data_IF_064089149764
#
_entry.id   IF_064089149764
#
_cell.length_a   1.000
_cell.length_b   1.000
_cell.length_c   1.000
_cell.angle_alpha   90.00
_cell.angle_beta   90.00
_cell.angle_gamma   90.00
#
_symmetry.space_group_name_H-M   'P 1'
#
loop_
_entity.id
_entity.type
_entity.pdbx_description
1 polymer ?
#
# COMPACT_ATOMS: atom_id res chain seq x y z
N UNK A 1 2.17 38.49 42.14
CA UNK A 1 1.63 37.44 40.98
C UNK A 1 0.86 38.31 40.43
N UNK A 2 1.65 37.77 38.57
CA UNK A 2 1.29 38.40 37.50
C UNK A 2 0.58 37.19 36.69
N UNK A 3 -0.67 37.06 37.08
CA UNK A 3 -1.76 36.65 35.73
C UNK A 3 -1.30 36.80 34.54
N UNK A 4 -0.02 36.55 33.95
CA UNK A 4 -0.30 36.43 32.18
C UNK A 4 -1.05 35.80 31.42
N UNK A 5 -1.90 36.70 31.03
CA UNK A 5 -3.28 36.13 29.99
C UNK A 5 -2.78 35.34 29.22
N UNK A 6 -2.82 33.94 29.26
CA UNK A 6 -2.72 32.86 28.18
C UNK A 6 -3.31 33.48 27.16
N UNK A 7 -3.11 34.13 26.05
CA UNK A 7 -3.91 34.74 24.57
C UNK A 7 -4.00 33.38 24.51
N UNK A 8 -5.51 32.99 24.18
CA UNK A 8 -5.40 31.73 23.46
C UNK A 8 -5.39 31.83 22.16
N UNK A 9 -5.04 30.80 21.44
CA UNK A 9 -4.37 30.72 19.61
C UNK A 9 -5.54 31.22 18.97
N UNK A 10 -5.47 32.04 17.89
CA UNK A 10 -7.02 32.67 17.43
C UNK A 10 -7.35 31.52 16.83
N UNK A 11 -8.60 31.14 16.84
CA UNK A 11 -10.00 30.44 16.57
C UNK A 11 -9.24 30.25 15.00
N UNK A 12 -9.28 29.16 14.07
CA UNK A 12 -9.36 28.77 12.81
C UNK A 12 -10.39 29.81 12.33
N UNK A 13 -10.23 30.25 11.34
CA UNK A 13 -10.92 30.97 10.45
C UNK A 13 -12.48 29.95 10.02
N UNK A 14 -13.37 30.80 10.27
CA UNK A 14 -14.58 30.07 10.02
C UNK A 14 -14.62 30.26 8.78
N UNK A 15 -15.01 28.88 7.72
CA UNK A 15 -14.97 29.10 6.41
C UNK A 15 -16.14 29.08 5.90
N UNK A 16 -15.65 29.73 4.51
CA UNK A 16 -16.88 30.77 3.94
C UNK A 16 -17.95 29.68 3.47
N UNK A 17 -18.72 30.12 2.90
CA UNK A 17 -20.27 29.45 2.32
C UNK A 17 -19.52 28.94 0.96
N UNK A 18 -18.86 29.58 0.19
CA UNK A 18 -18.35 29.19 -0.79
C UNK A 18 -17.96 27.99 -0.85
N UNK A 19 -16.51 27.53 0.09
CA UNK A 19 -15.73 26.95 0.46
C UNK A 19 -16.81 25.62 1.10
N UNK A 20 -17.88 25.75 1.66
CA UNK A 20 -18.61 24.42 2.20
C UNK A 20 -19.25 23.60 0.68
N UNK A 21 -19.72 24.92 0.58
CA UNK A 21 -20.46 24.66 -1.37
C UNK A 21 -20.12 23.23 -2.03
N UNK A 22 -18.62 23.95 -2.18
CA UNK A 22 -17.46 23.53 -2.84
C UNK A 22 -16.97 22.06 -2.63
N UNK A 23 -16.50 22.06 -1.23
CA UNK A 23 -16.50 20.43 -0.11
C UNK A 23 -17.84 19.78 -0.66
N UNK A 24 -18.85 20.29 -0.44
CA UNK A 24 -20.30 19.30 -0.64
C UNK A 24 -20.28 19.01 -1.97
N UNK A 25 -20.05 19.56 -2.87
CA UNK A 25 -20.03 19.09 -4.08
C UNK A 25 -18.73 18.24 -5.10
N UNK A 26 -17.89 18.50 -4.40
CA UNK A 26 -16.56 17.33 -5.01
C UNK A 26 -16.82 16.22 -3.81
N UNK A 27 -17.18 15.84 -3.27
CA UNK A 27 -17.67 14.94 -2.18
C UNK A 27 -18.88 13.79 -3.09
N UNK A 28 -19.68 14.75 -4.10
CA UNK A 28 -20.94 14.20 -5.08
C UNK A 28 -19.78 12.99 -5.74
N UNK A 29 -20.32 11.34 -6.02
CA UNK A 29 -19.64 10.43 -6.78
C UNK A 29 -19.96 11.02 -8.05
N UNK A 30 -20.88 11.83 -8.70
CA UNK A 30 -21.88 12.43 -9.88
C UNK A 30 -20.57 13.25 -10.03
N UNK A 31 -19.96 14.19 -9.98
CA UNK A 31 -19.40 15.50 -9.76
C UNK A 31 -17.78 15.23 -10.36
N UNK A 32 -17.61 15.69 -11.74
CA UNK A 32 -16.68 15.97 -12.48
C UNK A 32 -15.38 16.51 -11.70
N UNK A 33 -14.13 16.17 -11.55
CA UNK A 33 -13.43 16.57 -11.10
C UNK A 33 -12.23 16.99 -11.94
N UNK A 34 -12.75 17.65 -12.98
CA UNK A 34 -11.73 18.30 -13.69
C UNK A 34 -11.21 19.98 -13.18
N UNK A 35 -10.16 20.05 -13.61
CA UNK A 35 -9.77 21.54 -13.24
C UNK A 35 -10.18 22.20 -11.50
N UNK A 36 -9.35 20.74 -10.88
CA UNK A 36 -10.19 21.04 -9.41
C UNK A 36 -9.20 21.61 -8.60
N UNK A 37 -7.73 21.71 -8.87
CA UNK A 37 -6.98 22.72 -8.19
C UNK A 37 -7.07 23.92 -8.65
N UNK A 38 -7.29 24.03 -9.95
CA UNK A 38 -7.30 25.46 -10.54
C UNK A 38 -8.74 26.12 -9.42
N UNK A 39 -9.85 25.53 -9.68
CA UNK A 39 -11.11 25.78 -8.63
C UNK A 39 -10.89 25.84 -7.20
N UNK A 40 -10.16 25.15 -6.88
CA UNK A 40 -9.29 25.48 -5.60
C UNK A 40 -8.61 26.65 -5.08
N UNK A 41 -7.86 27.25 -6.31
CA UNK A 41 -6.76 28.36 -6.55
C UNK A 41 -8.15 29.23 -6.01
N UNK A 42 -9.03 29.83 -6.73
CA UNK A 42 -9.91 30.36 -6.75
C UNK A 42 -10.43 31.21 -5.20
N UNK A 43 -10.72 30.08 -4.35
CA UNK A 43 -11.40 30.50 -3.32
C UNK A 43 -10.34 30.83 -2.39
N UNK A 44 -9.00 31.01 -2.56
CA UNK A 44 -8.12 31.72 -1.86
C UNK A 44 -7.05 30.70 -0.54
N UNK A 45 -6.49 31.33 0.30
CA UNK A 45 -5.34 30.34 0.77
C UNK A 45 -5.94 29.37 1.70
N UNK A 46 -6.84 30.40 2.55
CA UNK A 46 -7.69 29.90 4.14
C UNK A 46 -8.41 28.71 3.84
N UNK A 47 -9.56 28.89 2.70
CA UNK A 47 -10.33 28.33 2.05
C UNK A 47 -9.93 26.98 1.92
N UNK A 48 -8.73 27.55 0.81
CA UNK A 48 -8.04 26.21 0.70
C UNK A 48 -7.29 25.50 1.28
N UNK A 49 -6.92 25.56 2.08
CA UNK A 49 -5.97 25.10 3.61
C UNK A 49 -7.39 24.10 4.14
N UNK A 50 -8.75 25.06 4.75
CA UNK A 50 -9.72 24.38 5.39
C UNK A 50 -10.49 23.15 4.21
N UNK A 51 -10.51 23.49 3.16
CA UNK A 51 -10.69 22.29 2.49
C UNK A 51 -10.15 20.98 2.43
N UNK A 52 -8.99 20.99 2.13
CA UNK A 52 -7.81 20.11 2.20
C UNK A 52 -7.84 19.39 3.58
N UNK A 53 -7.95 20.49 4.62
CA UNK A 53 -7.96 19.56 6.31
C UNK A 53 -8.98 18.81 6.47
N UNK A 54 -10.36 19.04 5.31
CA UNK A 54 -11.65 18.61 5.35
C UNK A 54 -11.80 17.04 4.94
N UNK A 55 -11.05 17.52 3.57
CA UNK A 55 -11.03 16.25 2.76
C UNK A 55 -10.11 14.98 3.33
N UNK A 56 -9.20 15.76 3.93
CA UNK A 56 -7.97 14.71 5.06
C UNK A 56 -8.66 14.08 6.09
N UNK A 57 -9.56 14.94 6.98
CA UNK A 57 -10.44 14.45 8.10
C UNK A 57 -10.87 13.30 7.37
N UNK A 58 -11.89 13.55 6.25
CA UNK A 58 -13.29 12.21 5.45
C UNK A 58 -12.57 11.56 5.10
N UNK A 59 -10.71 11.41 4.47
CA UNK A 59 -10.45 10.46 4.18
C UNK A 59 -10.76 9.18 4.74
N UNK A 60 -10.59 8.97 6.51
CA UNK A 60 -10.92 8.02 7.36
C UNK A 60 -12.33 7.05 6.67
N UNK A 61 -13.33 7.74 5.96
CA UNK A 61 -14.97 6.87 6.16
C UNK A 61 -14.89 7.69 4.51
N UNK A 62 -14.49 8.28 3.38
CA UNK A 62 -14.97 8.36 2.18
C UNK A 62 -13.69 7.98 1.40
N UNK A 63 -13.84 6.49 0.60
CA UNK A 63 -13.34 6.65 -0.59
C UNK A 63 -13.04 8.35 -1.48
N UNK A 64 -14.26 8.74 -2.01
CA UNK A 64 -14.30 9.69 -2.49
C UNK A 64 -13.12 10.88 -2.10
N UNK A 65 -13.20 11.06 -0.90
CA UNK A 65 -12.35 11.97 -0.54
C UNK A 65 -10.89 11.68 -0.52
N UNK A 66 -10.08 10.38 -0.96
CA UNK A 66 -8.96 9.91 -1.10
C UNK A 66 -9.21 10.26 -2.81
N UNK A 67 -9.84 9.83 -3.63
CA UNK A 67 -9.73 9.96 -4.75
C UNK A 67 -9.84 11.74 -5.23
N UNK A 68 -10.93 12.58 -4.37
CA UNK A 68 -10.53 14.15 -4.54
C UNK A 68 -9.16 14.71 -4.26
N UNK A 69 -8.41 14.41 -3.30
CA UNK A 69 -7.16 14.68 -2.70
C UNK A 69 -5.97 14.01 -3.35
N UNK A 70 -6.62 12.82 -4.28
CA UNK A 70 -5.04 12.42 -5.35
C UNK A 70 -4.96 13.03 -6.64
N UNK A 71 -6.76 13.67 -7.03
CA UNK A 71 -6.48 14.61 -8.31
C UNK A 71 -5.85 16.09 -7.93
N UNK A 72 -6.25 16.35 -6.69
CA UNK A 72 -5.63 17.89 -5.94
C UNK A 72 -3.37 17.74 -5.74
N UNK A 73 -3.67 16.39 -5.46
CA UNK A 73 -1.99 16.58 -5.03
C UNK A 73 -0.78 16.15 -6.02
N UNK A 74 -1.24 16.60 -7.17
CA UNK A 74 0.14 17.04 -8.25
C UNK A 74 0.48 18.20 -8.14
N UNK A 75 -0.85 19.54 -7.87
CA UNK A 75 -0.31 20.77 -8.17
C UNK A 75 -0.49 21.51 -6.92
N UNK A 76 -0.43 20.44 -5.63
CA UNK A 76 -0.12 21.58 -4.97
C UNK A 76 1.40 22.30 -4.41
N UNK A 77 1.77 22.97 -3.60
CA UNK A 77 2.93 23.31 -3.47
C UNK A 77 3.92 22.00 -2.39
N UNK A 78 4.74 21.75 -2.83
CA UNK A 78 5.22 20.33 -2.13
C UNK A 78 5.08 20.54 -0.49
N UNK A 79 5.37 21.38 0.14
CA UNK A 79 5.38 20.99 1.57
C UNK A 79 3.72 20.62 2.40
N UNK A 80 2.65 21.22 1.31
CA UNK A 80 2.00 21.11 1.62
C UNK A 80 0.76 19.92 0.87
N UNK A 81 1.54 19.24 -0.25
CA UNK A 81 1.46 18.36 -0.91
C UNK A 81 2.20 17.11 0.21
N UNK A 82 2.93 17.10 0.99
CA UNK A 82 3.73 15.98 2.03
C UNK A 82 2.61 16.18 2.90
N UNK A 83 2.05 17.15 3.14
CA UNK A 83 1.67 17.13 4.27
C UNK A 83 0.14 16.73 4.48
N UNK A 84 -0.41 16.76 3.37
CA UNK A 84 -1.47 16.14 3.27
C UNK A 84 -1.98 14.66 2.76
N UNK A 85 -0.91 13.90 1.97
CA UNK A 85 -0.44 12.92 1.56
C UNK A 85 -0.35 12.31 2.96
N UNK A 86 0.82 12.90 3.83
CA UNK A 86 1.40 11.86 5.04
C UNK A 86 -0.10 12.52 5.91
N UNK A 87 -0.88 12.93 6.08
CA UNK A 87 -1.85 12.61 6.79
C UNK A 87 -2.75 12.17 6.63
N UNK A 88 -3.37 11.86 5.08
CA UNK A 88 -4.19 11.06 4.63
C UNK A 88 -3.74 9.48 4.93
N UNK A 89 -2.60 9.24 4.65
CA UNK A 89 -2.02 7.76 4.31
C UNK A 89 -2.11 7.43 6.01
N UNK A 90 -1.99 8.50 7.39
CA UNK A 90 -2.12 8.04 8.50
C UNK A 90 -3.68 8.22 8.88
N UNK A 91 -4.59 8.75 8.64
CA UNK A 91 -5.58 8.75 8.83
C UNK A 91 -6.30 7.24 8.20
N UNK A 92 -6.35 6.78 7.26
CA UNK A 92 -6.32 5.29 6.47
C UNK A 92 -5.69 4.31 6.97
N UNK A 93 -4.52 4.83 7.56
CA UNK A 93 -4.00 3.52 8.35
C UNK A 93 -4.49 3.82 9.82
N UNK A 94 -4.90 4.70 10.12
CA UNK A 94 -4.94 4.51 11.66
C UNK A 94 -6.77 4.06 12.08
N UNK A 95 -7.84 4.66 10.90
CA UNK A 95 -9.26 4.86 10.78
C UNK A 95 -9.59 4.15 9.96
N UNK A 96 -8.86 4.11 8.96
CA UNK A 96 -9.71 4.01 7.59
C UNK A 96 -10.37 2.12 7.56
N UNK A 97 -11.11 1.91 6.87
CA UNK A 97 -11.88 0.68 6.65
C UNK A 97 -10.94 -0.20 5.17
N UNK A 98 -11.00 -1.01 4.76
CA UNK A 98 -10.98 -1.98 3.67
C UNK A 98 -11.38 -0.68 2.44
N UNK A 99 -12.35 -0.15 2.13
CA UNK A 99 -12.25 0.72 1.21
C UNK A 99 -11.39 1.97 1.01
N UNK A 100 -11.08 2.04 1.80
CA UNK A 100 -10.37 3.15 2.24
C UNK A 100 -8.86 3.03 1.34
N UNK A 101 -8.42 1.67 2.34
CA UNK A 101 -6.97 1.37 2.05
C UNK A 101 -7.19 0.98 0.34
N UNK A 102 -8.50 0.40 -0.14
CA UNK A 102 -8.31 -0.09 -1.63
C UNK A 102 -8.25 1.37 -1.94
N UNK A 103 -9.10 2.20 -2.10
CA UNK A 103 -8.62 4.01 -2.45
C UNK A 103 -7.88 4.51 -2.38
N UNK A 104 -6.92 3.97 -1.34
CA UNK A 104 -5.68 5.27 -1.13
C UNK A 104 -4.75 4.37 -2.32
N UNK A 105 -4.37 3.21 -2.03
CA UNK A 105 -3.46 2.06 -2.97
C UNK A 105 -3.87 2.04 -4.56
N UNK A 106 -5.44 2.61 -4.79
CA UNK A 106 -5.75 2.43 -6.51
C UNK A 106 -5.22 3.74 -7.13
N UNK A 107 -5.60 5.19 -6.05
CA UNK A 107 -6.20 6.48 -6.67
C UNK A 107 -4.19 7.46 -6.10
N UNK A 108 -3.71 6.88 -5.17
CA UNK A 108 -2.05 7.71 -4.94
C UNK A 108 -1.92 6.72 -5.73
N UNK A 109 -0.98 7.27 -6.89
CA UNK A 109 0.50 7.14 -7.21
C UNK A 109 1.44 6.19 -6.69
N UNK A 110 2.48 5.85 -6.94
CA UNK A 110 3.92 5.32 -6.37
C UNK A 110 4.71 6.30 -5.72
N UNK A 111 4.88 7.88 -6.88
CA UNK A 111 4.88 8.95 -5.73
C UNK A 111 4.56 9.46 -4.70
N UNK A 112 3.37 9.21 -4.98
CA UNK A 112 2.45 9.94 -3.75
C UNK A 112 2.74 9.08 -2.66
N UNK A 113 2.61 7.37 -2.58
CA UNK A 113 2.62 7.02 -1.66
C UNK A 113 4.39 6.53 -1.25
N UNK A 114 5.02 7.11 -1.87
CA UNK A 114 6.62 7.49 -1.21
C UNK A 114 6.63 8.75 -0.20
N UNK A 115 5.91 9.83 -0.47
CA UNK A 115 6.29 10.85 0.03
C UNK A 115 6.28 10.77 1.16
N UNK A 116 5.18 9.98 1.99
CA UNK A 116 5.04 9.67 3.58
C UNK A 116 6.50 9.24 4.31
N UNK A 117 6.80 9.74 5.71
CA UNK A 117 8.17 8.94 6.45
C UNK A 117 7.46 7.45 6.35
N UNK A 118 9.11 6.64 6.45
CA UNK A 118 8.95 5.46 6.00
C UNK A 118 8.40 4.58 7.15
N UNK A 119 8.14 4.92 8.53
CA UNK A 119 7.31 4.39 9.73
C UNK A 119 6.23 4.41 9.29
N UNK A 120 5.33 5.61 8.40
CA UNK A 120 3.92 5.50 7.94
C UNK A 120 3.83 4.37 7.22
N UNK A 121 4.47 4.63 6.23
CA UNK A 121 4.64 3.39 4.97
C UNK A 121 4.67 1.69 5.81
N UNK A 122 5.43 2.08 6.73
CA UNK A 122 5.63 0.30 7.27
C UNK A 122 4.25 -0.07 7.75
N UNK A 123 3.75 1.11 8.66
CA UNK A 123 2.30 0.87 9.03
C UNK A 123 1.40 0.09 8.33
N UNK A 124 1.45 1.38 7.73
CA UNK A 124 0.09 1.42 6.18
C UNK A 124 0.17 -0.01 5.52
N UNK A 125 1.60 -0.71 4.85
CA UNK A 125 1.73 -1.78 3.94
C UNK A 125 1.61 -3.09 5.38
N UNK A 126 2.32 -2.86 6.57
CA UNK A 126 1.95 -3.88 7.15
C UNK A 126 0.68 -3.88 7.75
N UNK A 127 -0.18 -2.94 8.04
CA UNK A 127 -1.81 -3.53 8.09
C UNK A 127 -2.41 -4.35 6.96
N UNK A 128 -2.53 -3.71 5.70
CA UNK A 128 -2.84 -4.08 4.24
C UNK A 128 -2.15 -5.67 4.27
N UNK A 129 -1.22 -5.74 4.57
CA UNK A 129 -0.16 -7.00 4.14
C UNK A 129 -1.38 -8.24 5.47
N UNK A 130 -1.57 -7.91 7.37
CA UNK A 130 -1.95 -8.55 7.47
C UNK A 130 -3.50 -8.86 7.45
N UNK A 131 -4.30 -7.91 6.74
CA UNK A 131 -5.35 -7.91 6.55
C UNK A 131 -5.65 -9.06 5.42
N UNK A 132 -4.74 -8.90 4.05
CA UNK A 132 -4.58 -9.90 3.27
C UNK A 132 -3.91 -11.23 3.84
N UNK A 133 -3.74 -11.26 4.94
CA UNK A 133 -2.93 -12.39 5.45
C UNK A 133 -3.97 -13.65 6.35
N UNK A 134 -5.33 -12.92 6.69
CA UNK A 134 -6.49 -13.16 7.27
C UNK A 134 -7.35 -14.08 5.92
N UNK A 135 -6.87 -13.73 4.94
CA UNK A 135 -7.28 -14.52 3.45
C UNK A 135 -8.99 -14.31 3.73
N UNK A 136 -9.35 -13.51 4.02
CA UNK A 136 -11.16 -13.22 3.88
C UNK A 136 -11.40 -12.84 2.48
N UNK A 137 -12.26 -13.57 1.91
CA UNK A 137 -12.27 -13.37 0.13
C UNK A 137 -12.34 -12.34 0.08
N UNK A 138 -13.31 -11.55 0.11
CA UNK A 138 -14.00 -10.46 -0.42
C UNK A 138 -12.88 -8.84 -0.72
N UNK A 139 -11.80 -8.89 1.22
CA UNK A 139 -11.08 -8.17 0.80
C UNK A 139 -9.88 -8.10 0.23
N UNK A 140 -9.66 -9.78 0.48
CA UNK A 140 -8.53 -10.05 -0.93
C UNK A 140 -8.42 -9.60 -1.91
N UNK A 141 -9.73 -9.80 -2.43
CA UNK A 141 -10.42 -9.80 -3.89
C UNK A 141 -10.03 -8.22 -4.58
N UNK A 142 -9.95 -7.63 -3.32
CA UNK A 142 -9.87 -5.78 -3.12
C UNK A 142 -8.94 -5.34 -3.37
N UNK A 143 -7.94 -5.70 -2.47
CA UNK A 143 -6.78 -5.36 -2.19
C UNK A 143 -5.28 -6.24 -3.01
N UNK A 144 -5.77 -7.43 -3.23
CA UNK A 144 -4.33 -7.83 -3.63
C UNK A 144 -3.98 -7.16 -5.65
N UNK A 145 -5.15 -6.49 -6.18
CA UNK A 145 -4.54 -6.58 -7.62
C UNK A 145 -3.96 -4.99 -7.30
N UNK A 146 -4.76 -3.98 -6.42
CA UNK A 146 -4.05 -2.61 -6.21
C UNK A 146 -2.87 -2.80 -5.54
N UNK A 147 -2.92 -3.22 -4.60
CA UNK A 147 -1.24 -3.66 -4.11
C UNK A 147 -0.41 -4.16 -5.19
N UNK A 148 -0.60 -4.78 -5.80
CA UNK A 148 0.58 -5.19 -7.41
C UNK A 148 0.88 -4.31 -7.86
N UNK A 149 0.40 -3.12 -8.00
CA UNK A 149 0.53 -2.07 -8.66
C UNK A 149 1.42 -1.08 -8.16
N UNK A 150 1.63 -1.05 -6.74
CA UNK A 150 1.79 -0.03 -5.48
C UNK A 150 3.63 -0.70 -5.03
N UNK A 151 4.29 -1.82 -5.45
CA UNK A 151 5.51 -2.02 -4.92
C UNK A 151 6.43 -1.30 -4.73
N UNK A 152 6.50 -0.62 -5.78
CA UNK A 152 7.67 0.62 -5.82
C UNK A 152 7.28 1.83 -4.31
N UNK A 153 6.64 1.86 -3.64
CA UNK A 153 5.99 2.44 -2.91
C UNK A 153 6.56 1.73 -1.55
N UNK A 154 6.76 0.18 -1.47
CA UNK A 154 6.90 -0.52 -0.82
C UNK A 154 8.67 0.11 0.22
N UNK A 155 8.68 0.17 1.77
CA UNK A 155 9.64 0.17 2.16
C UNK A 155 11.00 -1.28 1.98
N UNK A 156 11.67 -0.84 1.76
CA UNK A 156 12.76 -2.22 1.68
C UNK A 156 12.42 -3.25 2.76
N UNK A 157 12.11 -2.64 3.76
CA UNK A 157 12.84 -4.35 5.05
C UNK A 157 10.70 -4.91 4.60
N UNK A 158 10.01 -4.29 3.94
CA UNK A 158 8.72 -5.34 3.75
C UNK A 158 8.90 -6.32 2.16
N UNK A 159 9.56 -6.29 1.47
CA UNK A 159 9.71 -6.72 0.46
C UNK A 159 10.18 -7.94 0.62
N UNK A 160 10.64 -8.93 1.38
CA UNK A 160 10.57 -10.23 1.80
C UNK A 160 9.26 -10.66 2.33
N UNK A 161 8.72 -10.13 2.95
CA UNK A 161 7.20 -10.13 3.36
C UNK A 161 6.07 -10.22 2.34
N UNK A 162 6.30 -9.13 1.95
CA UNK A 162 5.48 -9.31 0.39
C UNK A 162 5.40 -10.14 -0.65
N UNK A 163 6.53 -10.17 -1.13
CA UNK A 163 6.71 -11.56 -1.60
C UNK A 163 6.17 -12.69 -1.40
N UNK A 164 6.49 -13.09 -0.01
CA UNK A 164 5.93 -14.06 0.60
C UNK A 164 4.58 -14.16 0.75
N UNK A 165 3.65 -12.75 1.14
CA UNK A 165 2.53 -12.57 0.69
C UNK A 165 1.91 -13.26 -0.53
N UNK A 166 2.67 -13.03 -1.61
CA UNK A 166 2.17 -13.01 -2.70
C UNK A 166 2.62 -14.11 -2.80
N UNK A 167 3.20 -15.70 -2.54
CA UNK A 167 3.42 -16.67 -2.92
C UNK A 167 2.03 -17.45 -2.18
N UNK A 168 1.71 -16.90 -0.39
CA UNK A 168 0.48 -17.53 -0.09
C UNK A 168 -0.58 -17.09 -0.80
N UNK A 169 -0.53 -15.85 -1.46
CA UNK A 169 -2.18 -15.49 -2.08
C UNK A 169 -2.20 -16.06 -3.56
N UNK A 170 -0.96 -16.44 -3.92
CA UNK A 170 -1.19 -17.18 -5.54
C UNK A 170 -2.08 -18.49 -5.27
N UNK A 171 -2.00 -19.02 -4.65
CA UNK A 171 -2.44 -20.77 -4.36
C UNK A 171 -4.20 -20.13 -3.28
N UNK A 172 -4.38 -19.03 -3.35
CA UNK A 172 -6.15 -19.05 -2.21
C UNK A 172 -7.11 -19.00 -3.51
N UNK A 173 -8.38 -19.12 -2.55
CA UNK A 173 -9.69 -19.19 -3.69
C UNK A 173 -9.85 -18.10 -3.97
N UNK A 174 -9.47 -16.79 -3.95
CA UNK A 174 -9.51 -15.70 -4.06
C UNK A 174 -9.56 -15.80 -5.84
N UNK A 175 -10.86 -15.20 -6.46
CA UNK A 175 -11.22 -14.94 -7.77
C UNK A 175 -10.54 -13.99 -8.52
N UNK A 176 -9.65 -12.96 -7.51
CA UNK A 176 -9.27 -11.87 -8.26
C UNK A 176 -7.43 -11.59 -8.07
N UNK A 177 -7.68 -11.50 -6.22
CA UNK A 177 -6.53 -11.52 -6.00
C UNK A 177 -5.43 -12.74 -6.09
N UNK A 178 -5.41 -14.26 -6.28
CA UNK A 178 -4.97 -15.33 -6.64
C UNK A 178 -4.30 -15.50 -8.09
N UNK A 179 -4.98 -14.86 -9.00
CA UNK A 179 -4.41 -14.41 -10.31
C UNK A 179 -3.35 -13.43 -10.15
N UNK A 180 -3.96 -11.98 -9.30
CA UNK A 180 -2.99 -10.92 -9.43
C UNK A 180 -1.57 -11.53 -8.55
N UNK A 181 -1.65 -12.42 -8.09
CA UNK A 181 -0.58 -12.51 -7.17
C UNK A 181 0.88 -13.56 -7.83
N UNK A 182 -0.07 -14.10 -8.52
CA UNK A 182 0.67 -15.21 -9.72
C UNK A 182 1.17 -14.26 -10.60
N UNK A 183 0.46 -13.33 -11.46
CA UNK A 183 1.05 -11.98 -12.38
C UNK A 183 2.25 -11.63 -11.89
N UNK A 184 2.04 -11.28 -10.42
CA UNK A 184 3.16 -10.08 -9.69
C UNK A 184 4.07 -11.20 -10.01
N UNK A 185 4.25 -11.88 -9.21
CA UNK A 185 5.50 -13.09 -9.00
C UNK A 185 6.07 -13.19 -10.46
N UNK A 186 5.83 -13.32 -11.83
CA UNK A 186 6.19 -13.10 -12.42
C UNK A 186 7.07 -12.08 -13.68
N UNK A 187 6.62 -10.81 -12.72
CA UNK A 187 7.33 -9.68 -13.48
C UNK A 187 7.56 -8.60 -12.25
N UNK A 188 7.84 -8.85 -10.97
CA UNK A 188 8.76 -8.79 -10.04
C UNK A 188 10.07 -7.74 -10.54
N UNK A 189 10.31 -6.51 -10.17
CA UNK A 189 11.67 -5.92 -10.14
C UNK A 189 12.39 -7.09 -9.15
N UNK A 190 13.57 -7.13 -9.48
CA UNK A 190 14.81 -7.89 -9.99
C UNK A 190 15.58 -7.84 -8.12
N UNK A 191 15.35 -6.97 -7.32
CA UNK A 191 15.97 -6.24 -6.31
C UNK A 191 14.43 -7.22 -5.17
N UNK A 192 13.07 -6.88 -5.84
CA UNK A 192 12.26 -7.27 -4.94
C UNK A 192 12.07 -8.94 -4.73
N UNK A 193 12.39 -9.22 -5.98
CA UNK A 193 12.26 -10.70 -6.42
C UNK A 193 14.02 -11.33 -5.36
N UNK A 194 14.75 -10.49 -5.08
CA UNK A 194 15.70 -11.09 -4.65
C UNK A 194 15.89 -11.38 -3.16
N UNK A 195 15.34 -9.84 -2.52
CA UNK A 195 14.65 -9.84 -1.08
C UNK A 195 13.92 -11.38 -0.84
N UNK A 196 12.69 -11.79 -1.55
CA UNK A 196 12.34 -13.22 -1.66
C UNK A 196 12.68 -14.23 -1.72
N UNK A 197 13.82 -14.00 -2.79
CA UNK A 197 14.22 -15.25 -2.66
C UNK A 197 15.38 -15.96 -1.57
N UNK A 198 15.62 -14.70 -1.18
CA UNK A 198 16.82 -14.24 0.17
C UNK A 198 16.22 -15.31 1.60
N UNK A 199 14.80 -14.75 1.29
CA UNK A 199 13.94 -15.24 2.53
C UNK A 199 14.03 -16.56 2.34
N UNK A 200 13.49 -17.46 0.93
CA UNK A 200 13.26 -19.15 1.14
C UNK A 200 14.16 -19.57 1.79
N UNK A 201 14.53 -19.80 2.77
CA UNK A 201 15.41 -20.64 4.02
C UNK A 201 14.21 -21.71 3.78
N UNK A 202 14.93 -23.35 4.28
CA UNK A 202 14.91 -24.63 4.00
C UNK A 202 13.79 -24.32 5.31
N UNK A 203 13.49 -23.85 6.34
CA UNK A 203 12.48 -24.06 7.11
C UNK A 203 11.16 -23.33 6.84
N UNK A 204 11.29 -22.50 6.19
CA UNK A 204 10.14 -21.84 5.29
C UNK A 204 9.71 -22.70 4.02
N UNK A 205 10.00 -22.85 3.56
CA UNK A 205 10.13 -23.68 2.38
C UNK A 205 9.44 -24.93 2.82
N UNK A 206 9.59 -25.60 3.70
CA UNK A 206 9.18 -26.67 4.60
C UNK A 206 7.76 -27.04 4.81
N UNK A 207 7.33 -25.17 5.09
CA UNK A 207 5.98 -25.07 5.59
C UNK A 207 5.10 -24.89 4.13
N UNK A 208 5.56 -24.71 3.30
CA UNK A 208 4.47 -24.76 1.74
C UNK A 208 3.83 -26.24 1.76
N UNK A 209 2.77 -26.35 1.34
CA UNK A 209 1.61 -27.40 0.66
C UNK A 209 2.57 -27.76 -0.95
N UNK A 210 2.40 -28.55 -1.21
CA UNK A 210 2.44 -28.91 -2.67
C UNK A 210 2.37 -27.41 -3.44
N UNK A 211 1.19 -26.87 -4.26
CA UNK A 211 0.73 -25.82 -4.31
C UNK A 211 1.67 -24.53 -4.65
N UNK A 212 1.94 -23.86 -2.73
CA UNK A 212 2.85 -23.12 -2.78
C UNK A 212 4.48 -23.21 -2.73
N UNK A 213 4.80 -24.61 -3.20
CA UNK A 213 5.99 -25.13 -3.67
C UNK A 213 5.98 -25.07 -4.93
N UNK A 214 4.93 -25.15 -5.74
CA UNK A 214 4.95 -24.93 -7.31
C UNK A 214 5.22 -23.46 -7.41
N UNK A 215 4.50 -22.54 -7.12
CA UNK A 215 4.68 -21.24 -6.99
C UNK A 215 6.16 -20.97 -6.35
N UNK A 216 6.91 -21.50 -5.43
CA UNK A 216 8.40 -20.77 -4.98
C UNK A 216 9.60 -21.64 -5.83
N UNK A 217 9.04 -22.59 -6.72
CA UNK A 217 9.36 -23.37 -7.89
C UNK A 217 10.18 -22.37 -8.77
N UNK A 218 8.32 -21.95 -9.39
CA UNK A 218 8.46 -21.06 -10.62
C UNK A 218 9.18 -19.63 -10.54
N UNK A 219 9.46 -19.25 -8.89
CA UNK A 219 9.93 -17.84 -8.96
C UNK A 219 11.28 -18.07 -8.67
N UNK A 220 11.98 -19.19 -8.02
CA UNK A 220 13.10 -19.22 -8.05
C UNK A 220 13.89 -19.96 -9.22
N UNK A 221 13.13 -20.52 -10.09
CA UNK A 221 13.56 -20.82 -12.01
C UNK A 221 13.93 -19.61 -12.44
N UNK A 222 13.24 -18.69 -12.37
CA UNK A 222 12.95 -17.20 -12.88
C UNK A 222 14.08 -16.35 -12.69
N UNK A 223 14.40 -16.13 -11.36
CA UNK A 223 14.93 -15.44 -10.60
C UNK A 223 16.04 -15.56 -9.69
N UNK A 224 16.62 -17.05 -9.72
CA UNK A 224 17.23 -18.03 -8.74
C UNK A 224 18.52 -17.12 -8.98
N UNK A 225 19.20 -16.85 -10.42
CA UNK A 225 20.83 -16.19 -11.01
C UNK A 225 20.39 -15.12 -10.23
N UNK A 226 19.63 -14.45 -8.88
CA UNK A 226 20.00 -13.10 -8.69
C UNK A 226 20.81 -13.57 -6.88
N UNK A 227 20.89 -14.71 -6.65
CA UNK A 227 21.39 -15.12 -5.33
C UNK A 227 22.61 -16.16 -5.34
N UNK A 228 23.44 -16.42 -4.97
CA UNK A 228 24.18 -16.64 -4.83
C UNK A 228 24.83 -17.24 -3.79
N UNK A 229 25.87 -17.95 -3.24
CA UNK A 229 26.74 -18.46 -1.90
C UNK A 229 25.50 -19.92 -1.44
N UNK A 230 25.53 -19.77 0.11
CA UNK A 230 24.75 -21.08 0.13
C UNK A 230 23.23 -20.47 0.56
N UNK A 231 22.52 -19.59 0.31
CA UNK A 231 21.20 -19.21 -0.28
C UNK A 231 20.87 -19.66 -1.55
N UNK A 232 22.02 -19.06 -2.65
CA UNK A 232 22.10 -20.01 -3.62
C UNK A 232 21.41 -21.15 -4.21
N UNK A 233 22.67 -21.88 -3.03
CA UNK A 233 22.47 -23.60 -3.33
C UNK A 233 20.68 -23.88 -2.87
N UNK A 234 20.26 -23.49 -1.71
CA UNK A 234 18.93 -23.66 -1.58
C UNK A 234 17.64 -23.15 -2.38
N UNK A 235 18.10 -22.06 -2.74
CA UNK A 235 17.29 -21.55 -4.18
C UNK A 235 17.04 -22.55 -5.78
N UNK A 236 18.49 -22.86 -6.18
CA UNK A 236 18.59 -23.83 -7.04
C UNK A 236 18.01 -24.95 -6.47
N UNK A 237 18.05 -25.95 -5.21
CA UNK A 237 17.23 -26.98 -4.96
C UNK A 237 15.60 -26.61 -5.23
N UNK A 238 15.52 -25.04 -4.91
CA UNK A 238 13.77 -25.61 -4.84
C UNK A 238 13.33 -25.31 -6.48
N UNK A 239 14.37 -24.87 -7.37
CA UNK A 239 14.18 -24.54 -8.87
C UNK A 239 13.87 -26.39 -9.01
N UNK A 240 14.69 -26.66 -9.03
CA UNK A 240 14.98 -28.10 -9.77
C UNK A 240 15.19 -29.27 -8.94
N UNK A 241 14.84 -29.66 -7.47
CA UNK A 241 14.43 -30.72 -7.05
C UNK A 241 12.21 -31.04 -6.77
N UNK A 242 12.04 -32.14 -6.60
CA UNK A 242 10.78 -32.36 -6.25
C UNK A 242 10.39 -32.05 -4.55
N UNK A 243 9.55 -31.77 -4.36
CA UNK A 243 9.02 -31.51 -3.29
C UNK A 243 9.49 -32.34 -2.07
N UNK A 244 9.42 -33.76 -2.20
CA UNK A 244 9.61 -34.66 -1.31
C UNK A 244 11.69 -34.62 -1.05
N UNK A 245 12.00 -34.57 -2.52
CA UNK A 245 13.37 -34.62 -2.06
C UNK A 245 14.21 -33.43 -1.44
N UNK A 246 13.21 -32.41 -1.32
CA UNK A 246 13.79 -31.10 -0.75
C UNK A 246 13.56 -31.54 0.78
N UNK A 247 12.68 -31.78 0.84
CA UNK A 247 12.46 -32.10 2.26
C UNK A 247 12.85 -33.17 3.08
N UNK A 248 13.59 -34.50 2.08
CA UNK A 248 14.34 -35.45 2.87
C UNK A 248 15.99 -34.70 2.71
N UNK A 249 15.95 -33.57 2.21
CA UNK A 249 17.56 -33.37 2.13
C UNK A 249 17.63 -32.35 3.23
N UNK A 250 16.80 -31.38 3.77
CA UNK A 250 16.68 -30.01 4.78
C UNK A 250 16.16 -30.49 6.01
N UNK A 251 15.21 -31.52 6.14
CA UNK A 251 14.54 -31.66 7.40
C UNK A 251 15.05 -33.39 7.55
N UNK A 252 16.28 -34.15 7.80
CA UNK A 252 16.47 -35.20 7.76
C UNK A 252 16.02 -35.73 9.41
N UNK A 253 15.32 -36.91 9.74
CA UNK A 253 14.88 -37.48 11.03
C UNK A 253 15.28 -36.76 12.11
#
# INVERSE_FOLDING_TARGET
>A
MVAGAINALPSPPEPSGESREFLERVLKSTTALDALARKLKILGAEDSAWILDSLVDRSKDSSRAIEVLARLAPELPSDQKLLTVERTVRNVTLFGEIAQKTALLSEFDSELLQLPDEAVRMAFFGDVFDIIGRDQFVEVNDLVPVLVGTHSALPEVLWANYVMLLINQSVSMSYKGAPAARQALTRLPDEIAKAGLLNLKPKVVSQFSHDRWQVAKRLATRYGHLVGGQQGEVVNDVATMSWRAFFEKYIPD
#
